data_IF_343785230014
#
_entry.id   IF_343785230014
#
_cell.length_a   1.000
_cell.length_b   1.000
_cell.length_c   1.000
_cell.angle_alpha   90.00
_cell.angle_beta   90.00
_cell.angle_gamma   90.00
#
_symmetry.space_group_name_H-M   'P 1'
#
loop_
_entity.id
_entity.type
_entity.pdbx_description
1 polymer ?
#
# COMPACT_ATOMS: atom_id res chain seq x y z
N UNK A 1 10.88 -10.34 26.77
CA UNK A 1 9.31 -9.39 26.63
C UNK A 1 10.67 -8.66 25.48
N UNK A 2 11.21 -7.20 25.66
CA UNK A 2 11.58 -6.64 24.74
C UNK A 2 12.82 -7.05 23.66
N UNK A 3 13.36 -7.61 23.43
CA UNK A 3 13.76 -8.67 22.39
C UNK A 3 12.70 -9.35 21.50
N UNK A 4 12.09 -9.62 22.08
CA UNK A 4 10.95 -10.45 21.28
C UNK A 4 10.07 -9.87 20.09
N UNK A 5 9.83 -8.48 21.21
CA UNK A 5 8.72 -7.52 20.47
C UNK A 5 9.56 -6.37 19.58
N UNK A 6 10.99 -6.29 19.96
CA UNK A 6 11.41 -5.98 18.33
C UNK A 6 11.84 -6.59 17.07
N UNK A 7 12.33 -7.97 17.39
CA UNK A 7 12.49 -9.15 16.45
C UNK A 7 11.33 -9.47 15.37
N UNK A 8 10.06 -9.02 16.40
CA UNK A 8 8.69 -9.15 15.16
C UNK A 8 8.56 -8.09 14.79
N UNK A 9 8.78 -6.64 15.26
CA UNK A 9 8.38 -5.48 14.57
C UNK A 9 10.10 -5.44 13.17
N UNK A 10 10.96 -5.60 13.75
CA UNK A 10 11.84 -5.79 12.55
C UNK A 10 12.15 -6.39 11.26
N UNK A 11 11.50 -8.08 11.59
CA UNK A 11 11.37 -8.80 10.75
C UNK A 11 9.52 -8.82 10.19
N UNK A 12 8.99 -7.85 10.69
CA UNK A 12 7.88 -7.77 9.61
C UNK A 12 7.94 -6.55 8.74
N UNK A 13 8.63 -5.39 9.15
CA UNK A 13 9.66 -4.66 8.32
C UNK A 13 10.16 -5.26 6.77
N UNK A 14 11.18 -6.13 7.41
CA UNK A 14 12.18 -6.91 6.54
C UNK A 14 11.58 -7.70 5.56
N UNK A 15 10.24 -8.84 5.72
CA UNK A 15 9.75 -9.57 5.00
C UNK A 15 8.52 -8.42 4.51
N UNK A 16 7.94 -7.17 5.15
CA UNK A 16 7.20 -6.64 3.94
C UNK A 16 8.03 -5.83 3.22
N UNK A 17 9.30 -5.61 2.81
CA UNK A 17 10.31 -5.02 2.19
C UNK A 17 10.55 -5.59 1.29
N UNK A 18 10.62 -7.16 1.22
CA UNK A 18 10.70 -8.08 0.39
C UNK A 18 10.38 -7.53 -1.15
N UNK A 19 10.73 -7.24 -2.22
CA UNK A 19 10.42 -6.76 -3.66
C UNK A 19 9.85 -7.49 -4.65
N UNK A 20 8.51 -8.62 -4.33
CA UNK A 20 7.60 -9.02 -4.49
C UNK A 20 7.60 -8.98 -6.18
N UNK A 21 6.93 -8.34 -6.81
CA UNK A 21 6.34 -7.39 -7.53
C UNK A 21 7.21 -7.59 -8.88
N UNK A 22 8.88 -6.90 -8.39
CA UNK A 22 10.19 -6.40 -9.43
C UNK A 22 11.06 -8.29 -9.52
N UNK A 23 10.94 -8.64 -8.07
CA UNK A 23 11.65 -10.12 -8.37
C UNK A 23 10.52 -10.90 -9.40
N UNK A 24 9.63 -10.70 -9.31
CA UNK A 24 8.94 -12.00 -10.17
C UNK A 24 8.36 -11.72 -11.74
N UNK A 25 8.61 -10.09 -11.98
CA UNK A 25 8.73 -9.20 -13.24
C UNK A 25 10.38 -9.48 -14.12
N UNK A 26 11.21 -9.64 -13.30
CA UNK A 26 12.59 -9.88 -13.38
C UNK A 26 12.98 -11.30 -13.68
N UNK A 27 12.29 -11.87 -12.78
CA UNK A 27 12.21 -13.90 -12.77
C UNK A 27 11.63 -14.35 -14.37
N UNK A 28 10.25 -13.88 -14.56
CA UNK A 28 9.06 -14.35 -15.72
C UNK A 28 9.03 -13.75 -16.44
N UNK A 29 9.78 -12.31 -17.11
CA UNK A 29 9.59 -11.64 -18.18
C UNK A 29 11.05 -11.07 -18.22
N UNK A 30 11.99 -10.99 -17.91
CA UNK A 30 13.46 -9.95 -17.38
C UNK A 30 13.18 -8.79 -17.46
N UNK A 31 12.00 -8.01 -17.65
CA UNK A 31 11.45 -6.64 -17.31
C UNK A 31 12.28 -6.07 -16.14
N UNK A 32 12.51 -5.17 -16.25
CA UNK A 32 12.68 -4.45 -14.92
C UNK A 32 11.22 -3.20 -14.85
N UNK A 33 10.29 -3.52 -13.84
CA UNK A 33 9.22 -2.65 -13.16
C UNK A 33 9.04 -1.03 -13.18
N UNK A 34 10.49 -0.91 -12.39
CA UNK A 34 10.35 0.22 -12.04
C UNK A 34 10.59 1.15 -13.43
N UNK A 35 11.22 0.91 -14.66
CA UNK A 35 11.16 1.51 -15.81
C UNK A 35 9.80 1.71 -17.19
N UNK A 36 9.00 0.70 -16.35
CA UNK A 36 8.03 0.67 -17.72
C UNK A 36 6.77 1.04 -16.90
N UNK A 37 5.57 1.64 -17.56
CA UNK A 37 4.66 2.01 -16.84
C UNK A 37 4.67 2.93 -16.27
N UNK A 38 3.91 2.91 -14.63
CA UNK A 38 4.20 4.17 -13.74
C UNK A 38 5.39 3.70 -12.84
N UNK A 39 6.15 2.46 -13.49
CA UNK A 39 7.44 2.63 -12.57
C UNK A 39 7.37 1.97 -10.99
N UNK A 40 5.92 2.08 -10.48
CA UNK A 40 6.21 1.18 -9.23
C UNK A 40 6.45 -0.08 -8.94
N UNK A 41 6.62 -0.69 -8.20
CA UNK A 41 6.73 -2.09 -8.12
C UNK A 41 5.51 -2.72 -7.01
N UNK A 42 4.29 -1.92 -7.25
CA UNK A 42 3.49 -2.90 -6.81
C UNK A 42 2.60 -3.70 -8.31
N UNK A 43 1.69 -4.82 -7.43
CA UNK A 43 0.75 -5.60 -8.52
C UNK A 43 0.35 -4.76 -9.30
N UNK A 44 -0.49 -3.49 -9.14
CA UNK A 44 -0.88 -3.03 -10.49
C UNK A 44 -0.35 -3.05 -11.58
N UNK A 45 1.33 -2.41 -11.59
CA UNK A 45 1.84 -1.95 -12.68
C UNK A 45 2.56 -3.33 -13.25
N UNK A 46 2.40 -4.41 -12.30
CA UNK A 46 2.83 -5.49 -12.42
C UNK A 46 1.86 -6.37 -13.40
N UNK A 47 0.50 -5.84 -13.07
CA UNK A 47 -0.52 -6.63 -13.81
C UNK A 47 -0.58 -5.76 -15.29
N UNK A 48 -0.07 -4.81 -15.22
CA UNK A 48 -0.50 -3.89 -16.54
C UNK A 48 0.75 -4.55 -17.19
N UNK A 49 2.20 -4.49 -16.67
CA UNK A 49 3.30 -5.04 -17.50
C UNK A 49 3.67 -6.55 -17.91
N UNK A 50 3.12 -7.53 -17.18
CA UNK A 50 3.44 -8.75 -17.28
C UNK A 50 2.30 -9.59 -17.16
N UNK A 51 1.33 -8.69 -16.81
CA UNK A 51 -0.37 -9.61 -17.49
C UNK A 51 -1.01 -10.04 -15.69
N UNK A 52 -2.36 -9.70 -15.75
CA UNK A 52 -3.02 -9.72 -14.54
C UNK A 52 -3.48 -10.97 -13.71
N UNK A 53 -2.76 -12.43 -14.62
CA UNK A 53 -2.45 -13.40 -13.72
C UNK A 53 -1.05 -13.90 -13.38
N UNK A 54 -0.19 -12.89 -13.78
CA UNK A 54 1.04 -12.48 -12.65
C UNK A 54 0.79 -11.75 -11.39
N UNK A 55 0.05 -10.88 -11.90
CA UNK A 55 -0.05 -9.43 -10.80
C UNK A 55 -0.96 -9.78 -9.76
N UNK A 56 -2.14 -10.66 -10.04
CA UNK A 56 -3.35 -10.71 -9.09
C UNK A 56 -2.47 -11.88 -8.04
N UNK A 57 -2.34 -12.60 -8.17
CA UNK A 57 -1.20 -13.56 -6.90
C UNK A 57 -0.16 -13.09 -6.61
N UNK A 58 0.10 -12.62 -7.05
CA UNK A 58 1.78 -11.51 -6.11
C UNK A 58 1.15 -10.36 -5.83
N UNK A 59 -0.24 -9.55 -6.07
CA UNK A 59 -0.65 -8.39 -4.52
C UNK A 59 -1.68 -9.54 -3.53
N UNK A 60 -1.71 -10.56 -3.68
CA UNK A 60 -2.18 -11.31 -3.08
C UNK A 60 -1.18 -12.03 -2.16
N UNK A 61 -0.31 -12.39 -2.60
CA UNK A 61 0.86 -12.45 -1.86
C UNK A 61 1.46 -11.43 -0.84
N UNK A 62 1.15 -10.30 -1.67
CA UNK A 62 1.76 -8.79 -0.42
C UNK A 62 0.12 -8.80 0.32
N UNK A 63 -0.53 -8.62 0.32
CA UNK A 63 -1.57 -9.16 1.38
C UNK A 63 -1.63 -9.96 2.47
N UNK A 64 -1.43 -11.33 2.07
CA UNK A 64 -1.26 -12.53 3.04
C UNK A 64 -0.04 -12.96 3.42
N UNK A 65 1.10 -13.02 3.05
CA UNK A 65 2.38 -13.31 3.50
C UNK A 65 2.90 -12.19 3.91
N UNK A 66 3.21 -11.09 3.68
CA UNK A 66 3.63 -9.72 3.98
C UNK A 66 3.15 -8.94 5.10
N UNK A 67 1.89 -9.30 5.81
CA UNK A 67 0.96 -8.40 6.16
C UNK A 67 0.19 -9.03 6.89
N UNK A 68 -0.81 -10.13 6.46
CA UNK A 68 -1.26 -10.67 7.75
C UNK A 68 -0.72 -12.01 8.79
N UNK A 69 -0.13 -12.53 7.83
CA UNK A 69 0.30 -13.59 8.35
C UNK A 69 1.42 -13.13 9.50
N UNK A 70 2.37 -12.00 9.31
CA UNK A 70 3.42 -11.60 10.68
C UNK A 70 2.40 -11.21 11.88
N UNK A 71 1.10 -10.22 11.36
CA UNK A 71 0.49 -10.20 12.36
C UNK A 71 -0.29 -11.18 13.30
N UNK A 72 -0.79 -12.46 12.69
CA UNK A 72 -0.83 -13.50 13.00
C UNK A 72 -0.08 -14.42 13.91
N UNK A 73 1.11 -14.14 13.64
CA UNK A 73 1.66 -14.82 14.24
C UNK A 73 2.18 -14.37 15.42
N UNK A 74 2.09 -13.08 15.33
CA UNK A 74 2.16 -11.65 16.62
C UNK A 74 1.04 -12.50 17.48
N UNK A 75 0.02 -12.52 16.94
CA UNK A 75 -1.47 -12.78 17.94
C UNK A 75 -1.27 -14.21 18.43
N UNK A 76 -0.83 -15.03 17.21
CA UNK A 76 -0.40 -17.01 17.78
C UNK A 76 0.44 -17.21 19.62
N UNK A 77 1.40 -15.75 19.11
CA UNK A 77 2.42 -15.84 20.01
C UNK A 77 2.06 -14.90 21.68
N UNK A 78 1.10 -14.79 21.94
CA UNK A 78 0.38 -13.78 22.58
C UNK A 78 0.84 -12.79 23.06
N UNK A 79 1.02 -12.09 21.75
CA UNK A 79 1.53 -10.32 21.98
C UNK A 79 0.42 -9.76 22.23
N UNK A 80 0.77 -8.54 22.78
CA UNK A 80 -0.80 -7.54 22.91
C UNK A 80 -0.84 -6.94 22.01
N UNK A 81 -1.74 -6.17 21.79
CA UNK A 81 -3.02 -5.25 20.55
C UNK A 81 -1.86 -4.24 20.05
N UNK A 82 -1.01 -3.80 20.85
CA UNK A 82 -0.04 -3.14 20.19
C UNK A 82 1.02 -3.39 19.64
N UNK A 83 1.60 -4.32 19.88
CA UNK A 83 2.60 -4.90 19.29
C UNK A 83 2.23 -5.74 18.13
N UNK A 84 0.70 -6.42 17.83
CA UNK A 84 0.16 -6.61 16.65
C UNK A 84 -0.07 -5.56 15.90
N UNK A 85 -0.28 -4.31 15.76
CA UNK A 85 -0.41 -3.25 15.48
C UNK A 85 0.64 -2.66 15.14
N UNK A 86 1.91 -2.38 16.13
CA UNK A 86 3.33 -2.03 15.30
C UNK A 86 3.77 -2.92 14.22
N UNK A 87 3.58 -4.34 14.20
CA UNK A 87 3.94 -5.20 13.76
C UNK A 87 2.91 -5.42 12.11
N UNK A 88 2.00 -4.76 12.03
CA UNK A 88 0.89 -4.66 10.74
C UNK A 88 1.59 -2.87 10.13
N UNK A 89 2.11 -2.33 11.00
CA UNK A 89 2.37 -0.93 10.31
C UNK A 89 3.76 -1.05 10.14
N UNK A 90 4.82 -1.99 10.63
CA UNK A 90 6.28 -2.39 10.45
C UNK A 90 6.26 -2.86 8.95
N UNK A 91 5.08 -3.68 8.70
CA UNK A 91 5.19 -4.45 7.64
C UNK A 91 4.41 -3.48 5.73
N UNK A 92 3.85 -2.83 6.47
CA UNK A 92 3.14 -1.65 5.52
C UNK A 92 4.49 -0.79 5.17
N UNK A 93 4.80 -0.10 6.33
CA UNK A 93 5.76 0.17 6.18
C UNK A 93 7.26 0.14 4.73
N UNK A 94 7.55 -0.98 5.45
CA UNK A 94 8.82 -2.01 4.49
C UNK A 94 8.05 -2.04 2.87
N UNK A 95 7.16 -2.61 2.92
CA UNK A 95 6.48 -2.54 1.75
C UNK A 95 6.76 -1.24 0.93
N UNK A 96 6.23 -0.32 1.60
CA UNK A 96 6.40 1.09 0.81
C UNK A 96 7.54 1.77 0.75
N UNK A 97 8.55 1.65 1.74
CA UNK A 97 10.12 2.17 1.52
C UNK A 97 10.95 0.73 1.73
N UNK A 98 11.17 0.40 0.75
CA UNK A 98 11.94 -1.41 0.99
C UNK A 98 13.62 -0.85 1.21
N UNK A 99 14.76 -1.11 2.14
CA UNK A 99 15.96 -1.71 2.05
C UNK A 99 16.78 -1.62 1.28
N UNK A 100 15.81 -2.94 0.47
CA UNK A 100 16.60 -3.76 -0.69
C UNK A 100 16.20 -2.19 -2.32
N UNK A 101 15.43 -1.77 -2.16
CA UNK A 101 15.00 -0.68 -3.60
C UNK A 101 15.69 0.44 -3.11
N UNK A 102 16.99 0.93 -1.88
CA UNK A 102 16.77 2.35 -1.79
C UNK A 102 15.86 3.16 -1.58
N UNK A 103 14.96 2.66 -0.47
CA UNK A 103 14.20 3.27 0.09
C UNK A 103 12.61 3.95 -0.86
N UNK A 104 12.87 2.89 -1.64
CA UNK A 104 11.47 3.08 -2.62
C UNK A 104 10.70 2.34 -2.56
N UNK A 105 9.13 1.44 -3.30
CA UNK A 105 9.00 0.53 -2.90
C UNK A 105 6.90 1.02 -3.56
N UNK A 106 6.27 -0.25 -3.46
CA UNK A 106 5.24 -0.36 -3.48
C UNK A 106 3.86 0.96 -3.10
N UNK A 107 2.69 0.67 -2.96
CA UNK A 107 1.95 2.05 -2.78
C UNK A 107 1.39 1.74 -1.16
N UNK A 108 1.52 0.06 -1.18
CA UNK A 108 0.90 -0.21 0.38
C UNK A 108 -0.38 -0.59 0.47
N UNK A 109 -1.38 -0.52 -0.57
CA UNK A 109 -2.90 -0.81 -0.05
C UNK A 109 -3.16 -2.51 -0.30
N UNK A 110 -2.58 -2.81 -1.33
CA UNK A 110 -2.30 -4.69 -0.94
C UNK A 110 -2.26 -4.97 0.79
N UNK A 111 -0.84 -4.54 1.31
CA UNK A 111 -0.69 -4.94 2.63
C UNK A 111 -1.61 -4.09 3.32
N UNK A 112 -1.85 -2.64 3.18
CA UNK A 112 -3.14 -2.23 4.10
C UNK A 112 -4.35 -3.38 3.66
N UNK A 113 -4.68 -3.78 3.27
CA UNK A 113 -5.82 -4.56 3.18
C UNK A 113 -5.75 -5.75 3.78
N UNK A 114 -4.60 -6.61 3.80
CA UNK A 114 -3.78 -7.57 4.73
C UNK A 114 -3.55 -7.54 6.10
N UNK A 115 -3.58 -5.94 6.79
CA UNK A 115 -3.84 -5.32 7.89
C UNK A 115 -5.22 -5.64 8.51
N UNK A 116 -5.73 -4.93 7.53
CA UNK A 116 -7.33 -5.34 7.49
C UNK A 116 -8.16 -7.05 7.82
N UNK A 117 -7.59 -7.64 6.90
CA UNK A 117 -7.51 -9.17 7.15
C UNK A 117 -7.78 -9.72 8.36
N UNK A 118 -6.23 -9.75 9.11
CA UNK A 118 -5.40 -10.26 9.67
C UNK A 118 -6.37 -9.38 11.58
N UNK A 119 -7.19 -8.02 11.29
CA UNK A 119 -7.96 -7.95 12.66
C UNK A 119 -9.16 -8.56 12.36
N UNK A 120 -9.50 -8.86 11.39
CA UNK A 120 -11.01 -9.62 10.61
C UNK A 120 -12.17 -8.46 10.81
N UNK A 121 -11.29 -7.19 9.92
CA UNK A 121 -12.31 -6.02 9.51
C UNK A 121 -13.24 -5.91 8.34
N UNK A 122 -14.01 -7.43 8.36
CA UNK A 122 -14.96 -7.23 7.55
C UNK A 122 -15.94 -6.94 6.85
N UNK A 123 -16.67 -5.86 7.97
CA UNK A 123 -17.66 -4.97 7.52
C UNK A 123 -16.75 -3.70 7.09
N UNK A 124 -15.91 -3.30 7.40
CA UNK A 124 -14.79 -2.11 7.04
C UNK A 124 -14.40 -2.50 5.67
N UNK A 125 -13.98 -3.51 5.29
CA UNK A 125 -13.48 -4.00 3.90
C UNK A 125 -14.47 -4.22 2.93
N UNK A 126 -15.60 -4.84 3.13
CA UNK A 126 -17.41 -4.80 2.39
C UNK A 126 -17.48 -3.64 2.69
N UNK A 127 -17.44 -2.80 3.13
CA UNK A 127 -17.88 -1.41 2.60
C UNK A 127 -16.79 -0.76 1.74
N UNK A 128 -15.66 0.01 1.70
CA UNK A 128 -14.60 -0.31 1.27
C UNK A 128 -14.57 -1.01 -0.35
N UNK A 129 -15.23 -2.07 -0.26
CA UNK A 129 -15.25 -2.84 -1.52
C UNK A 129 -16.25 -2.05 -2.42
N UNK A 130 -17.73 -2.31 -1.87
CA UNK A 130 -18.97 -1.69 -2.45
C UNK A 130 -18.97 0.38 -2.27
N UNK A 131 -17.73 0.89 -1.64
CA UNK A 131 -17.95 2.59 -1.97
C UNK A 131 -16.92 2.18 -3.54
N UNK A 132 -15.47 1.63 -3.72
CA UNK A 132 -14.72 1.93 -4.10
C UNK A 132 -15.17 1.30 -5.50
N UNK A 133 -16.17 0.34 -5.59
CA UNK A 133 -16.37 -0.17 -6.41
C UNK A 133 -17.10 0.43 -7.01
N UNK A 134 -18.27 0.94 -6.55
CA UNK A 134 -20.01 1.92 -6.90
C UNK A 134 -19.10 2.69 -7.35
N UNK A 135 -18.37 3.82 -6.73
CA UNK A 135 -17.80 5.05 -6.74
C UNK A 135 -16.98 5.05 -7.84
N UNK A 136 -16.05 4.28 -7.83
CA UNK A 136 -14.66 4.22 -8.66
C UNK A 136 -15.19 3.40 -10.40
N UNK A 137 -16.29 2.94 -10.65
CA UNK A 137 -16.54 2.83 -12.02
C UNK A 137 -17.60 3.43 -12.35
N UNK A 138 -18.37 4.62 -11.50
CA UNK A 138 -19.64 5.40 -12.16
C UNK A 138 -18.93 6.83 -12.30
N UNK A 139 -17.76 6.79 -11.14
CA UNK A 139 -17.11 9.21 -11.30
C UNK A 139 -15.93 8.85 -12.05
N UNK A 140 -14.90 7.89 -11.30
CA UNK A 140 -13.57 8.92 -11.88
C UNK A 140 -12.65 7.77 -12.77
N UNK A 141 -13.27 6.39 -12.92
CA UNK A 141 -12.70 5.32 -13.19
C UNK A 141 -10.99 5.05 -12.67
N UNK A 142 -10.70 5.89 -11.81
CA UNK A 142 -9.40 5.38 -10.61
C UNK A 142 -9.92 4.73 -9.52
N UNK A 143 -9.46 4.03 -9.68
CA UNK A 143 -9.35 2.71 -8.26
C UNK A 143 -7.97 3.53 -7.77
N UNK A 144 -7.10 3.59 -7.69
CA UNK A 144 -6.04 3.68 -6.54
C UNK A 144 -6.13 5.00 -5.87
N UNK A 145 -7.14 5.87 -6.44
CA UNK A 145 -7.68 7.19 -5.35
C UNK A 145 -8.90 6.89 -4.56
N UNK A 146 -9.54 6.28 -5.45
CA UNK A 146 -10.90 5.51 -4.14
C UNK A 146 -10.53 4.47 -3.14
N UNK A 147 -9.30 4.01 -3.20
CA UNK A 147 -8.67 3.15 -2.22
C UNK A 147 -7.84 3.64 -1.35
N UNK A 148 -7.05 4.73 -1.71
CA UNK A 148 -6.47 5.85 -0.95
C UNK A 148 -7.60 6.69 0.07
N UNK A 149 -8.39 7.39 -0.82
CA UNK A 149 -9.82 7.72 -0.01
C UNK A 149 -10.64 6.89 1.24
N UNK A 150 -10.48 5.58 0.85
CA UNK A 150 -11.18 5.27 1.68
C UNK A 150 -10.39 4.71 2.77
N UNK A 151 -8.67 4.69 2.79
CA UNK A 151 -8.06 4.32 3.68
C UNK A 151 -7.41 5.18 4.78
N UNK A 152 -8.02 6.48 4.41
CA UNK A 152 -8.19 7.88 4.67
C UNK A 152 -9.30 8.36 5.92
N UNK A 153 -10.35 7.23 5.30
CA UNK A 153 -11.88 7.18 5.87
C UNK A 153 -11.43 6.21 7.38
N UNK A 154 -11.21 5.08 6.58
CA UNK A 154 -11.16 4.12 8.13
C UNK A 154 -10.90 4.75 9.37
N UNK A 155 -10.14 5.60 9.78
CA UNK A 155 -10.24 5.86 11.34
C UNK A 155 -11.59 6.25 11.62
N UNK A 156 -11.92 7.04 11.27
CA UNK A 156 -13.18 7.51 11.49
C UNK A 156 -14.47 6.70 11.17
N UNK A 157 -14.60 5.73 10.37
CA UNK A 157 -15.45 4.88 10.15
C UNK A 157 -15.83 3.83 11.10
N UNK A 158 -13.92 3.33 11.94
CA UNK A 158 -14.17 2.65 12.86
C UNK A 158 -14.88 3.39 14.30
N UNK A 159 -14.43 4.57 13.78
CA UNK A 159 -15.05 5.40 15.38
C UNK A 159 -16.13 5.98 15.56
N UNK A 160 -16.81 5.53 14.05
CA UNK A 160 -18.01 5.75 13.81
C UNK A 160 -19.16 4.52 14.39
N UNK A 161 -18.13 3.10 13.84
CA UNK A 161 -19.04 1.93 14.31
C UNK A 161 -18.95 1.82 15.81
N UNK A 162 -17.48 1.61 16.19
CA UNK A 162 -17.67 2.38 17.89
C UNK A 162 -18.59 3.13 18.46
N UNK A 163 -19.35 4.60 18.28
CA UNK A 163 -19.92 5.22 18.84
C UNK A 163 -21.62 4.63 18.82
N UNK A 164 -21.78 3.68 17.70
CA UNK A 164 -23.20 3.56 17.58
C UNK A 164 -23.23 2.06 18.09
N UNK A 165 -22.34 1.21 18.90
CA UNK A 165 -22.00 0.39 18.95
C UNK A 165 -22.39 -0.96 18.66
N UNK A 166 -21.85 -0.85 16.62
CA UNK A 166 -22.29 -1.90 15.51
C UNK A 166 -21.23 -3.00 15.53
N UNK A 167 -19.72 -2.26 15.79
CA UNK A 167 -18.77 -2.92 15.75
C UNK A 167 -17.76 -2.35 16.64
N UNK A 168 -17.62 -2.80 18.03
CA UNK A 168 -16.54 -2.62 18.68
C UNK A 168 -14.81 -3.25 18.32
N UNK A 169 -14.00 -1.84 18.08
CA UNK A 169 -12.42 -2.12 17.88
C UNK A 169 -11.85 -1.46 19.09
N UNK A 170 -10.92 -2.05 19.67
CA UNK A 170 -9.92 -1.48 20.66
C UNK A 170 -9.52 -0.22 19.50
N UNK A 171 -9.25 0.64 20.42
CA UNK A 171 -8.64 2.07 20.19
C UNK A 171 -7.19 2.32 19.70
N UNK A 172 -6.25 1.38 20.29
CA UNK A 172 -5.52 0.94 19.69
C UNK A 172 -5.34 0.80 17.80
N UNK A 173 -6.22 0.05 17.24
CA UNK A 173 -6.57 -0.36 15.62
C UNK A 173 -7.23 1.15 14.78
N UNK A 174 -8.14 2.25 15.63
CA UNK A 174 -7.65 3.59 15.69
C UNK A 174 -6.89 4.25 15.22
N UNK A 175 -5.76 3.92 16.16
CA UNK A 175 -4.67 4.86 15.43
C UNK A 175 -4.13 4.08 14.83
N UNK A 176 -3.71 2.79 14.65
CA UNK A 176 -2.84 2.19 13.77
C UNK A 176 -3.28 2.46 12.21
N UNK A 177 -4.80 2.61 12.11
CA UNK A 177 -5.23 2.80 10.86
C UNK A 177 -5.04 4.71 10.51
N UNK A 178 -4.97 5.44 11.62
CA UNK A 178 -4.52 6.85 11.11
C UNK A 178 -2.90 7.21 10.86
N UNK A 179 -2.10 6.25 11.10
CA UNK A 179 -0.79 6.10 11.33
C UNK A 179 -0.66 5.32 9.97
N UNK A 180 -1.23 4.67 9.41
CA UNK A 180 -1.42 4.23 7.76
C UNK A 180 -1.44 4.85 6.89
N UNK A 181 -2.89 5.77 7.12
CA UNK A 181 -3.43 6.68 6.46
C UNK A 181 -2.31 7.78 5.92
N UNK A 182 -1.73 8.40 7.63
CA UNK A 182 -0.34 9.31 6.93
C UNK A 182 0.58 8.19 6.55
N UNK A 183 1.17 7.00 6.83
CA UNK A 183 2.13 6.58 5.73
C UNK A 183 1.61 6.52 4.00
N UNK A 184 0.60 6.48 4.14
CA UNK A 184 0.03 6.15 2.45
C UNK A 184 -0.22 7.10 2.09
N UNK A 185 -0.07 8.71 2.99
CA UNK A 185 -0.33 9.77 2.32
C UNK A 185 1.20 10.25 1.73
N UNK A 186 2.06 9.99 2.70
CA UNK A 186 3.63 10.73 2.49
C UNK A 186 3.75 9.74 1.71
N UNK A 187 3.67 8.29 1.08
CA UNK A 187 4.45 7.63 0.30
C UNK A 187 3.60 8.31 -1.31
N UNK A 188 2.30 8.53 -1.21
CA UNK A 188 1.78 9.43 -2.62
C UNK A 188 2.54 10.83 -2.94
N UNK A 189 3.03 11.24 -1.64
CA UNK A 189 3.74 12.95 -1.68
C UNK A 189 4.63 12.33 -2.24
N UNK A 190 5.33 11.63 -1.70
CA UNK A 190 6.85 11.37 -1.84
C UNK A 190 7.28 10.43 -3.45
N UNK A 191 6.05 9.54 -3.87
CA UNK A 191 6.51 9.35 -5.06
C UNK A 191 7.64 8.46 -5.37
N UNK A 192 8.23 7.60 -4.74
CA UNK A 192 10.07 6.97 -4.67
C UNK A 192 10.94 7.58 -4.85
N UNK A 193 10.55 9.33 -4.23
CA UNK A 193 11.60 10.74 -4.60
C UNK A 193 11.94 10.77 -5.74
N UNK A 194 10.84 10.77 -6.70
CA UNK A 194 11.17 10.69 -8.50
C UNK A 194 11.51 12.70 -8.06
N UNK A 195 11.93 13.08 -8.81
CA UNK A 195 11.91 14.35 -8.89
C UNK A 195 10.93 14.96 -10.26
N UNK A 196 10.15 15.69 -10.10
CA UNK A 196 9.27 15.87 -11.23
C UNK A 196 10.14 17.18 -12.14
N UNK A 197 9.55 16.92 -13.06
CA UNK A 197 10.36 17.33 -14.56
C UNK A 197 9.75 18.84 -15.04
N UNK A 198 8.59 19.04 -14.05
CA UNK A 198 7.79 20.74 -14.30
C UNK A 198 8.92 21.35 -13.21
N UNK A 199 9.80 20.40 -11.92
CA UNK A 199 10.24 21.34 -10.43
C UNK A 199 8.87 21.00 -9.27
N UNK A 200 9.29 21.24 -8.07
CA UNK A 200 8.19 21.32 -7.55
C UNK A 200 7.26 22.61 -7.44
N UNK A 201 5.86 22.44 -7.46
CA UNK A 201 4.81 23.44 -7.38
C UNK A 201 3.48 23.18 -6.94
N UNK A 202 2.63 23.65 -6.56
CA UNK A 202 1.55 23.62 -5.56
C UNK A 202 0.44 22.82 -7.03
N UNK A 203 0.66 22.41 -8.01
CA UNK A 203 0.43 21.61 -9.10
C UNK A 203 0.59 20.02 -8.98
N UNK A 204 2.16 19.92 -8.88
CA UNK A 204 2.27 18.89 -8.68
C UNK A 204 1.93 18.03 -7.40
N UNK A 205 2.19 18.94 -5.82
CA UNK A 205 1.40 18.54 -4.81
C UNK A 205 0.35 18.11 -4.55
N UNK A 206 -1.13 18.68 -5.27
CA UNK A 206 -2.51 18.06 -5.57
C UNK A 206 -2.29 17.43 -6.65
N UNK A 207 -1.18 17.07 -7.75
CA UNK A 207 -1.10 15.97 -8.88
C UNK A 207 -0.84 14.71 -7.90
N UNK A 208 -0.05 14.74 -7.43
CA UNK A 208 0.59 13.63 -6.13
C UNK A 208 -1.18 13.17 -5.48
N UNK A 209 -0.71 14.05 -4.76
CA UNK A 209 -2.18 13.73 -3.63
C UNK A 209 -3.94 12.86 -4.16
N UNK A 210 -4.66 13.47 -6.07
CA UNK A 210 -5.31 12.94 -6.67
C UNK A 210 -5.08 11.75 -7.46
N UNK A 211 -4.23 12.26 -8.09
CA UNK A 211 -3.73 10.81 -9.06
C UNK A 211 -2.22 10.21 -8.90
N UNK A 212 -1.67 10.21 -7.54
CA UNK A 212 -0.35 9.50 -7.42
C UNK A 212 0.81 9.71 -8.67
N UNK A 213 0.90 11.18 -9.50
CA UNK A 213 2.04 11.21 -10.27
C UNK A 213 2.14 12.63 -10.44
N UNK A 214 3.14 13.37 -10.99
CA UNK A 214 3.33 14.61 -11.05
C UNK A 214 2.88 15.43 -12.11
N UNK A 215 1.82 14.48 -13.26
CA UNK A 215 1.28 15.06 -14.48
C UNK A 215 -0.55 14.83 -14.27
N UNK A 216 -0.84 15.19 -15.09
CA UNK A 216 -2.43 15.05 -15.12
C UNK A 216 -2.97 13.53 -15.39
N UNK A 217 -2.38 13.53 -16.62
CA UNK A 217 -2.51 12.69 -17.68
C UNK A 217 -1.72 11.80 -17.42
N UNK A 218 -2.11 10.06 -17.38
CA UNK A 218 -1.17 9.01 -17.41
C UNK A 218 -0.78 8.61 -18.35
N UNK A 219 -1.10 8.84 -19.77
CA UNK A 219 -0.23 8.74 -20.80
C UNK A 219 1.52 9.66 -20.89
N UNK A 220 1.04 10.53 -19.92
CA UNK A 220 2.41 11.87 -20.25
C UNK A 220 3.22 11.25 -19.05
N UNK A 221 2.90 10.62 -18.03
CA UNK A 221 3.53 9.96 -16.66
C UNK A 221 4.57 8.39 -17.58
N UNK A 222 3.66 7.46 -18.06
CA UNK A 222 4.24 6.41 -18.74
C UNK A 222 5.20 6.40 -19.78
N UNK A 223 5.03 7.07 -20.26
CA UNK A 223 6.17 7.98 -21.34
C UNK A 223 7.14 7.97 -20.93
N UNK A 224 7.63 9.07 -20.08
CA UNK A 224 8.78 9.45 -19.38
C UNK A 224 9.40 7.61 -18.72
N UNK A 225 9.52 6.96 -18.72
CA UNK A 225 10.27 5.85 -18.61
C UNK A 225 10.67 5.41 -20.25
N UNK A 226 9.95 5.35 -21.12
CA UNK A 226 10.45 5.07 -22.68
C UNK A 226 11.62 6.28 -22.95
N UNK A 227 11.17 7.20 -23.30
CA UNK A 227 12.17 8.42 -23.69
C UNK A 227 13.81 8.22 -23.46
N UNK A 228 13.61 7.82 -21.97
CA UNK A 228 14.56 8.07 -20.58
C UNK A 228 15.88 6.95 -21.93
N UNK A 229 15.43 6.32 -22.84
CA UNK A 229 16.10 4.96 -23.50
C UNK A 229 16.40 4.88 -24.61
N UNK A 230 15.87 6.44 -25.20
CA UNK A 230 16.16 7.29 -26.51
C UNK A 230 17.68 8.13 -26.18
N UNK A 231 18.15 8.41 -25.01
CA UNK A 231 19.14 9.39 -24.59
C UNK A 231 20.46 8.76 -24.21
#
# INVERSE_FOLDING_TARGET
MTVTVAAFIVGAYLLGAIPTSYLVARFLKGVDIRESGSGNVGASNLSEQAGRWIGIPVGLFDLIVKATLPILLAKFLDQSITVQAAVGLAAVLGHNWSPYLQMTGGRGISTVIGVMVAFLMWPEILIGIVLVGIIGTLWLKDMALWMFVMILALPGLIYLFDFFDLFERDFTIVILFACLAIALLAKRLTANWERPEQGYNWRVFLYRILWDRDVRRQEEWTRRGIEGEAA
#
